data_IF_446339267283
#
_entry.id   IF_446339267283
#
_cell.length_a   1.000
_cell.length_b   1.000
_cell.length_c   1.000
_cell.angle_alpha   90.00
_cell.angle_beta   90.00
_cell.angle_gamma   90.00
#
_symmetry.space_group_name_H-M   'P 1'
#
loop_
_entity.id
_entity.type
_entity.pdbx_description
1 polymer ?
#
# COMPACT_ATOMS: atom_id res chain seq x y z
N UNK A 1 -1.19 10.02 7.27
CA UNK A 1 -1.30 11.33 7.89
C UNK A 1 -2.79 10.89 8.87
N UNK A 2 -2.33 11.98 10.16
CA UNK A 2 -3.06 11.54 10.84
C UNK A 2 -4.74 12.43 10.21
N UNK A 3 -5.84 12.20 10.22
CA UNK A 3 -7.12 12.76 10.25
C UNK A 3 -7.64 13.37 11.17
N UNK A 4 -8.80 14.53 11.03
CA UNK A 4 -9.61 14.41 12.03
C UNK A 4 -10.30 13.55 13.06
N UNK A 5 -10.42 12.79 12.58
CA UNK A 5 -11.23 11.49 12.97
C UNK A 5 -10.66 11.02 14.53
N UNK A 6 -9.55 11.32 14.93
CA UNK A 6 -8.49 10.98 16.11
C UNK A 6 -8.32 12.33 16.51
N UNK A 7 -7.92 12.08 18.27
CA UNK A 7 -7.40 13.68 18.46
C UNK A 7 -5.97 13.93 18.05
N UNK A 8 -5.31 13.74 17.29
CA UNK A 8 -4.18 13.60 16.83
C UNK A 8 -3.93 15.07 16.23
N UNK A 9 -3.55 15.61 16.52
CA UNK A 9 -3.84 17.27 16.55
C UNK A 9 -2.07 17.80 15.09
N UNK A 10 -1.56 16.80 15.08
CA UNK A 10 -0.32 17.43 13.92
C UNK A 10 -0.18 16.14 12.61
N UNK A 11 -0.36 16.85 11.83
CA UNK A 11 0.17 16.00 10.22
C UNK A 11 1.28 15.30 10.57
N UNK A 12 1.31 14.10 11.22
CA UNK A 12 1.95 13.39 11.50
C UNK A 12 2.08 11.89 10.39
N UNK A 13 2.64 11.34 9.83
CA UNK A 13 2.73 9.87 9.23
C UNK A 13 2.26 8.76 10.52
N UNK A 14 1.86 7.97 10.79
CA UNK A 14 1.00 7.40 11.99
C UNK A 14 0.33 5.92 11.18
N UNK A 15 1.68 4.70 11.69
CA UNK A 15 1.01 4.07 11.17
C UNK A 15 -0.23 2.98 11.71
N UNK A 16 -1.18 2.28 10.87
CA UNK A 16 -2.68 2.15 10.98
C UNK A 16 -2.65 1.01 10.16
N UNK A 17 -2.27 -0.25 10.86
CA UNK A 17 -2.17 -1.63 10.07
C UNK A 17 -3.88 -1.52 10.23
N UNK A 18 -3.81 -2.51 8.66
CA UNK A 18 -5.58 -2.81 8.41
C UNK A 18 -6.56 -1.68 8.22
N UNK A 19 -6.16 -0.31 8.55
CA UNK A 19 -7.33 0.67 9.23
C UNK A 19 -7.81 -0.13 10.44
N UNK A 20 -7.10 -0.55 11.81
CA UNK A 20 -7.55 -1.02 12.61
C UNK A 20 -6.88 -0.77 14.00
N UNK A 21 -5.74 0.46 13.61
CA UNK A 21 -5.41 0.63 15.14
C UNK A 21 -6.20 0.93 16.05
N UNK A 22 -7.08 1.93 16.28
CA UNK A 22 -7.89 1.89 17.55
C UNK A 22 -8.82 0.98 17.64
N UNK A 23 -8.88 0.32 17.04
CA UNK A 23 -10.15 -0.73 17.41
C UNK A 23 -9.45 -2.27 16.95
N UNK A 24 -8.19 -2.91 17.67
CA UNK A 24 -7.78 -3.70 17.88
C UNK A 24 -8.73 -4.24 18.90
N UNK A 25 -9.64 -5.53 19.03
CA UNK A 25 -10.31 -6.30 20.07
C UNK A 25 -9.64 -7.18 21.15
N UNK A 26 -8.24 -7.66 20.59
CA UNK A 26 -6.95 -8.19 21.12
C UNK A 26 -5.96 -7.67 20.53
N UNK A 27 -4.65 -8.92 20.87
CA UNK A 27 -3.21 -8.55 20.36
C UNK A 27 -2.75 -8.52 18.40
N UNK A 28 -2.67 -7.59 18.61
CA UNK A 28 -2.13 -7.03 16.65
C UNK A 28 -1.69 -8.42 15.88
N UNK A 29 -0.62 -9.62 17.23
CA UNK A 29 0.14 -10.11 16.49
C UNK A 29 -0.80 -11.37 16.38
N UNK A 30 -1.85 -11.75 17.14
CA UNK A 30 -2.71 -12.62 16.80
C UNK A 30 -3.71 -12.47 15.71
N UNK A 31 -3.75 -10.98 15.39
CA UNK A 31 -4.63 -10.64 14.22
C UNK A 31 -3.98 -10.74 13.00
N UNK A 32 -3.07 -10.56 12.80
CA UNK A 32 -1.97 -10.83 11.87
C UNK A 32 -1.84 -12.19 11.49
N UNK A 33 -1.66 -13.32 12.85
CA UNK A 33 -1.80 -15.13 12.29
C UNK A 33 -3.35 -15.57 11.89
N UNK A 34 -3.88 -14.45 12.29
CA UNK A 34 -5.77 -15.19 12.31
C UNK A 34 -6.13 -14.31 10.29
N UNK A 35 -5.38 -13.52 9.90
CA UNK A 35 -5.03 -13.10 8.73
C UNK A 35 -4.51 -14.07 7.56
N UNK A 36 -3.49 -14.58 8.30
CA UNK A 36 -2.56 -15.34 7.55
C UNK A 36 -3.41 -17.00 7.50
N UNK A 37 -4.39 -17.23 8.26
CA UNK A 37 -5.08 -18.70 8.44
C UNK A 37 -5.73 -18.81 7.26
N UNK A 38 -6.73 -17.69 6.90
CA UNK A 38 -7.17 -17.56 5.53
C UNK A 38 -7.08 -18.36 4.71
N UNK A 39 -5.62 -18.08 4.11
CA UNK A 39 -5.65 -18.81 2.92
C UNK A 39 -6.00 -20.23 3.14
N UNK A 40 -5.75 -21.06 4.33
CA UNK A 40 -6.36 -22.30 4.33
C UNK A 40 -7.91 -22.41 3.87
N UNK A 41 -8.60 -21.54 4.21
CA UNK A 41 -9.79 -21.81 4.06
C UNK A 41 -10.58 -21.62 2.97
N UNK A 42 -9.46 -21.83 1.50
CA UNK A 42 -10.25 -21.38 0.39
C UNK A 42 -9.86 -20.85 -0.63
N UNK A 43 -10.20 -19.56 -1.67
CA UNK A 43 -10.09 -18.96 -2.34
C UNK A 43 -9.85 -17.31 -1.89
N UNK A 44 -8.83 -17.31 -1.71
CA UNK A 44 -8.55 -15.77 -0.86
C UNK A 44 -8.62 -14.68 -2.15
N UNK A 45 -9.60 -13.56 -1.72
CA UNK A 45 -8.97 -12.52 -2.64
C UNK A 45 -7.66 -11.60 -3.25
N UNK A 46 -7.17 -11.08 -3.92
CA UNK A 46 -6.63 -10.48 -4.41
C UNK A 46 -6.37 -9.15 -3.79
N UNK A 47 -5.47 -8.80 -3.05
CA UNK A 47 -4.81 -7.66 -1.99
C UNK A 47 -4.63 -6.18 -2.82
N UNK A 48 -4.84 -4.81 -2.53
CA UNK A 48 -4.30 -3.65 -3.67
C UNK A 48 -4.17 -2.91 -2.42
N UNK A 49 -2.98 -1.98 -2.49
CA UNK A 49 -2.67 -0.89 -1.92
C UNK A 49 -2.76 0.27 -2.79
N UNK A 50 -3.99 1.62 -2.58
CA UNK A 50 -3.99 2.91 -3.05
C UNK A 50 -3.52 3.87 -2.08
N UNK A 51 -3.01 5.05 -3.20
CA UNK A 51 -2.86 6.33 -2.97
C UNK A 51 -3.19 7.46 -3.44
N UNK A 52 -4.38 8.01 -3.25
CA UNK A 52 -4.98 9.20 -3.68
C UNK A 52 -4.36 10.51 -3.34
N UNK A 53 -3.32 10.28 -2.58
CA UNK A 53 -3.06 11.51 -1.58
C UNK A 53 -1.29 12.07 -2.44
N UNK A 54 -0.95 10.80 -2.99
CA UNK A 54 0.31 11.59 -3.35
C UNK A 54 0.28 13.03 -4.04
N UNK A 55 1.54 13.59 -3.78
CA UNK A 55 2.06 15.11 -4.22
C UNK A 55 2.93 15.31 -4.82
N UNK A 56 2.92 16.08 -6.19
CA UNK A 56 4.22 16.18 -6.36
C UNK A 56 4.86 17.62 -5.69
N UNK A 57 5.97 17.42 -6.35
CA UNK A 57 6.85 18.66 -5.22
C UNK A 57 6.59 19.84 -5.40
N UNK A 58 5.86 20.29 -6.04
CA UNK A 58 5.16 21.83 -6.18
C UNK A 58 3.77 21.41 -5.08
N UNK A 59 3.17 20.64 -4.26
CA UNK A 59 2.41 19.80 -3.48
C UNK A 59 1.02 20.25 -3.33
N UNK A 60 1.23 19.75 -5.07
CA UNK A 60 -0.26 19.34 -6.04
C UNK A 60 -0.92 18.26 -5.64
N UNK A 61 -1.85 17.67 -6.27
CA UNK A 61 -2.50 15.41 -5.75
C UNK A 61 -1.64 15.20 -7.08
N UNK A 62 -1.09 14.29 -7.53
CA UNK A 62 -0.90 14.02 -8.86
C UNK A 62 -1.99 12.63 -9.54
N UNK A 63 -3.06 12.73 -8.45
CA UNK A 63 -4.22 12.00 -9.07
C UNK A 63 -5.84 12.77 -8.23
N UNK A 64 -6.38 13.15 -9.12
CA UNK A 64 -7.66 13.68 -9.29
C UNK A 64 -8.71 13.35 -8.29
N UNK A 65 -8.74 11.92 -8.05
CA UNK A 65 -9.14 11.63 -7.24
C UNK A 65 -10.58 11.18 -7.24
N UNK A 66 -11.55 11.03 -6.13
CA UNK A 66 -13.18 11.36 -5.92
C UNK A 66 -13.71 10.45 -7.28
N UNK A 67 -14.65 10.73 -7.95
CA UNK A 67 -14.99 9.69 -9.03
C UNK A 67 -13.99 9.36 -9.84
N UNK A 68 -12.74 10.27 -10.78
CA UNK A 68 -11.55 9.63 -11.42
C UNK A 68 -11.28 7.94 -10.74
N UNK A 69 -11.15 7.85 -9.01
CA UNK A 69 -10.54 6.25 -8.95
C UNK A 69 -11.66 5.31 -9.36
N UNK A 70 -12.49 5.56 -10.10
CA UNK A 70 -13.80 4.29 -10.98
C UNK A 70 -12.51 3.70 -11.78
N UNK A 71 -11.50 4.40 -12.34
CA UNK A 71 -10.58 4.26 -13.56
C UNK A 71 -9.41 3.06 -12.84
N UNK A 72 -9.12 3.10 -11.26
CA UNK A 72 -8.07 2.13 -10.69
C UNK A 72 -9.07 1.23 -10.44
N UNK A 73 -10.23 0.92 -9.97
CA UNK A 73 -10.93 0.04 -9.57
C UNK A 73 -11.47 -0.79 -10.94
N UNK A 74 -11.38 -0.25 -12.06
CA UNK A 74 -11.84 -0.75 -13.66
C UNK A 74 -10.13 -1.90 -13.65
N UNK A 75 -8.79 -1.11 -13.63
CA UNK A 75 -8.13 -1.61 -13.26
C UNK A 75 -7.21 -3.28 -12.22
N UNK A 76 -7.93 -2.80 -11.00
CA UNK A 76 -8.46 -3.84 -10.09
C UNK A 76 -9.67 -5.32 -10.40
N UNK A 77 -10.47 -4.51 -11.36
CA UNK A 77 -11.39 -5.42 -11.55
C UNK A 77 -10.68 -6.60 -12.38
N UNK A 78 -9.82 -5.73 -13.97
CA UNK A 78 -9.20 -6.80 -14.68
C UNK A 78 -8.22 -7.54 -13.82
N UNK A 79 -7.09 -7.21 -13.19
CA UNK A 79 -6.42 -7.87 -12.34
C UNK A 79 -7.11 -8.90 -11.30
N UNK A 80 -8.20 -9.28 -11.14
CA UNK A 80 -9.23 -10.29 -10.77
C UNK A 80 -9.47 -11.09 -11.83
N UNK A 81 -9.80 -10.57 -13.15
CA UNK A 81 -10.00 -11.49 -14.02
C UNK A 81 -8.80 -12.09 -14.84
N UNK A 82 -7.70 -11.63 -14.31
CA UNK A 82 -6.03 -12.29 -14.64
C UNK A 82 -5.32 -11.16 -15.68
N UNK A 83 -6.27 -10.70 -16.01
CA UNK A 83 -5.82 -9.47 -17.18
C UNK A 83 -4.42 -9.21 -16.91
N UNK A 84 -3.20 -9.25 -18.12
CA UNK A 84 -1.98 -8.80 -18.22
C UNK A 84 -2.01 -7.35 -17.92
N UNK A 85 -2.25 -6.88 -17.45
CA UNK A 85 -2.07 -5.02 -17.38
C UNK A 85 -1.64 -4.31 -16.24
N UNK A 86 -0.14 -4.99 -16.04
CA UNK A 86 0.59 -4.96 -14.95
C UNK A 86 2.14 -4.82 -15.58
N UNK A 87 2.87 -4.16 -14.96
CA UNK A 87 4.39 -4.42 -14.85
C UNK A 87 4.80 -4.66 -12.67
N UNK A 88 6.02 -5.40 -13.41
CA UNK A 88 6.96 -6.00 -11.96
C UNK A 88 7.35 -4.77 -11.46
N UNK A 89 7.50 -4.71 -10.11
CA UNK A 89 7.91 -3.43 -9.03
C UNK A 89 8.25 -3.69 -8.00
N UNK A 90 9.62 -3.66 -7.32
CA UNK A 90 10.12 -3.89 -5.77
C UNK A 90 9.24 -3.67 -4.72
N UNK A 91 7.88 -3.22 -4.87
CA UNK A 91 6.56 -3.30 -4.05
C UNK A 91 5.41 -3.98 -4.49
N UNK A 92 5.40 -4.66 -5.77
CA UNK A 92 4.55 -5.94 -6.12
C UNK A 92 4.08 -4.75 -7.85
N UNK A 93 3.12 -5.37 -7.93
CA UNK A 93 2.25 -5.30 -9.24
C UNK A 93 1.89 -3.47 -9.55
N UNK A 94 2.62 -2.64 -10.67
CA UNK A 94 2.26 -1.46 -10.83
C UNK A 94 1.31 -1.82 -12.13
N UNK A 95 0.73 -0.55 -12.83
CA UNK A 95 -0.35 -0.56 -13.69
C UNK A 95 0.45 -0.79 -14.80
N UNK A 96 0.54 -1.16 -16.00
CA UNK A 96 1.28 -1.17 -17.11
C UNK A 96 1.22 0.14 -17.94
N UNK A 97 1.92 0.19 -18.73
CA UNK A 97 1.51 1.41 -19.87
C UNK A 97 0.51 0.84 -20.61
N UNK A 98 -0.61 2.13 -20.55
CA UNK A 98 -2.07 1.51 -20.87
C UNK A 98 -3.00 0.80 -20.65
N UNK A 99 -2.56 0.44 -18.93
CA UNK A 99 -2.84 -0.25 -18.02
C UNK A 99 -4.17 0.21 -17.40
N UNK A 100 -4.05 2.08 -17.33
CA UNK A 100 -5.42 2.54 -16.91
C UNK A 100 -5.74 3.55 -17.69
N UNK A 101 -6.84 3.74 -17.72
CA UNK A 101 -8.16 4.71 -18.76
C UNK A 101 -7.42 5.94 -18.10
N UNK A 102 -6.75 6.71 -18.63
CA UNK A 102 -6.49 8.31 -18.34
C UNK A 102 -7.40 9.06 -19.25
N UNK A 103 -8.14 8.62 -20.05
CA UNK A 103 -9.23 9.26 -21.29
C UNK A 103 -9.76 10.47 -20.45
N UNK A 104 -9.68 11.91 -21.19
CA UNK A 104 -10.30 12.78 -20.20
C UNK A 104 -9.88 13.52 -19.30
N UNK A 105 -8.76 12.95 -18.54
CA UNK A 105 -8.54 13.96 -17.50
C UNK A 105 -7.56 15.17 -17.66
N UNK A 106 -8.25 16.02 -16.58
CA UNK A 106 -7.56 17.47 -16.73
C UNK A 106 -7.30 17.59 -15.81
N UNK A 107 -5.79 18.23 -15.01
CA UNK A 107 -4.83 18.22 -16.33
C UNK A 107 -4.16 17.02 -16.64
N UNK A 108 -3.55 16.54 -17.50
CA UNK A 108 -3.25 15.28 -17.78
C UNK A 108 -2.14 14.78 -16.61
N UNK A 109 -2.57 14.02 -16.04
CA UNK A 109 -1.47 12.89 -15.14
C UNK A 109 -0.63 12.56 -15.62
N UNK A 110 0.53 12.81 -14.72
CA UNK A 110 1.84 12.51 -14.75
C UNK A 110 2.03 11.21 -14.18
N UNK A 111 2.06 10.15 -15.13
CA UNK A 111 1.66 8.64 -15.03
C UNK A 111 3.24 7.92 -14.08
N UNK A 112 4.12 8.47 -14.92
CA UNK A 112 5.99 8.18 -14.47
C UNK A 112 5.74 8.55 -13.01
N UNK A 113 5.55 10.13 -12.49
CA UNK A 113 6.10 10.69 -10.83
C UNK A 113 5.12 9.98 -10.72
N UNK A 114 3.52 9.50 -10.62
CA UNK A 114 2.30 9.12 -9.84
C UNK A 114 2.79 7.40 -9.47
N UNK A 115 3.63 6.71 -10.44
CA UNK A 115 3.93 5.19 -10.10
C UNK A 115 5.29 5.00 -10.37
N UNK A 116 6.23 6.31 -10.25
CA UNK A 116 7.94 6.35 -9.24
C UNK A 116 7.67 5.63 -7.78
N UNK A 117 8.51 5.00 -7.77
CA UNK A 117 9.22 4.14 -6.33
C UNK A 117 10.99 4.30 -6.18
N UNK A 118 11.09 5.53 -5.78
CA UNK A 118 12.34 5.67 -5.15
C UNK A 118 12.94 4.95 -4.13
N UNK A 119 13.97 4.15 -4.90
CA UNK A 119 14.58 3.47 -3.77
C UNK A 119 15.10 3.83 -2.29
N UNK A 120 15.88 5.12 -2.53
CA UNK A 120 16.14 5.64 -0.94
C UNK A 120 14.94 5.70 -0.32
N UNK A 121 14.14 6.21 -0.87
CA UNK A 121 12.71 6.79 0.26
C UNK A 121 12.14 5.00 0.83
N UNK A 122 12.11 4.33 -0.20
CA UNK A 122 11.44 2.82 0.32
C UNK A 122 12.53 2.10 1.19
N UNK A 123 13.92 2.28 1.27
CA UNK A 123 15.00 1.82 2.12
C UNK A 123 14.38 2.72 3.18
N UNK A 124 14.54 3.83 3.94
CA UNK A 124 14.08 4.50 4.78
C UNK A 124 12.14 3.77 5.61
N UNK A 125 11.56 3.61 4.30
CA UNK A 125 10.14 3.51 4.84
C UNK A 125 10.32 1.67 5.14
N UNK A 126 10.86 0.84 4.74
CA UNK A 126 10.64 -0.51 5.10
C UNK A 126 12.14 -0.52 6.84
N UNK A 127 12.73 0.29 6.93
CA UNK A 127 13.70 0.54 8.28
C UNK A 127 12.76 0.73 9.12
N UNK A 128 11.62 1.93 9.30
CA UNK A 128 11.02 2.46 10.09
C UNK A 128 9.91 1.49 10.19
N UNK A 129 8.95 0.71 9.42
CA UNK A 129 8.38 -0.37 9.44
C UNK A 129 8.57 -1.32 9.78
N UNK A 130 10.47 -2.06 9.89
CA UNK A 130 10.89 -2.63 11.07
C UNK A 130 11.09 -2.25 12.61
N UNK A 131 11.19 -1.21 12.70
CA UNK A 131 11.19 -0.79 14.00
C UNK A 131 10.00 -0.13 14.38
N UNK A 132 8.42 0.00 13.41
CA UNK A 132 7.78 -0.18 14.27
C UNK A 132 6.77 -1.65 14.16
N UNK A 133 7.30 -2.61 13.55
CA UNK A 133 7.21 -3.61 14.03
C UNK A 133 7.49 -4.42 15.10
N UNK A 134 8.86 -4.37 15.24
CA UNK A 134 9.82 -4.29 17.00
C UNK A 134 9.40 -3.93 18.20
N UNK A 135 9.07 -2.67 18.11
CA UNK A 135 8.31 -1.97 18.83
C UNK A 135 6.80 -2.09 19.27
N UNK A 136 5.93 -2.45 18.27
CA UNK A 136 4.89 -2.41 18.55
C UNK A 136 3.50 -4.11 18.53
N UNK A 137 4.71 -4.70 18.50
CA UNK A 137 4.12 -6.28 17.86
C UNK A 137 5.63 -7.37 18.54
N UNK A 138 6.75 -6.58 18.47
CA UNK A 138 7.44 -7.64 19.22
C UNK A 138 7.59 -8.98 19.01
N UNK A 139 7.67 -9.97 20.12
CA UNK A 139 8.11 -11.23 19.77
C UNK A 139 6.28 -12.12 19.47
N UNK A 140 5.04 -11.28 19.41
CA UNK A 140 4.13 -12.10 18.39
C UNK A 140 4.37 -11.92 17.20
N UNK A 141 5.12 -11.08 16.84
CA UNK A 141 5.23 -10.48 15.02
C UNK A 141 5.22 -11.94 14.38
N UNK A 142 4.14 -12.23 13.52
CA UNK A 142 4.08 -13.74 12.62
C UNK A 142 5.43 -13.47 11.73
N UNK A 143 6.52 -15.24 11.92
CA UNK A 143 7.47 -15.45 11.14
C UNK A 143 7.53 -14.82 9.56
N UNK A 144 5.95 -15.16 8.83
CA UNK A 144 5.78 -15.12 7.92
C UNK A 144 5.87 -13.71 7.24
N UNK A 145 5.37 -12.54 8.63
CA UNK A 145 5.18 -10.82 8.07
C UNK A 145 6.78 -10.19 8.07
N UNK A 146 7.16 -11.56 9.07
CA UNK A 146 8.88 -10.74 8.84
C UNK A 146 9.93 -10.85 7.81
N UNK A 147 9.40 -12.02 7.34
CA UNK A 147 9.87 -13.04 5.72
C UNK A 147 9.50 -12.01 4.76
N UNK A 148 8.50 -11.57 4.72
CA UNK A 148 8.15 -10.61 3.65
C UNK A 148 8.64 -9.02 3.35
N UNK A 149 8.74 -8.79 4.82
CA UNK A 149 9.67 -7.29 4.84
C UNK A 149 11.09 -7.66 4.11
N UNK A 150 11.75 -8.81 4.70
CA UNK A 150 12.44 -8.92 4.31
C UNK A 150 13.04 -9.37 2.73
N UNK A 151 11.99 -9.76 2.27
CA UNK A 151 12.05 -9.90 0.60
C UNK A 151 11.72 -8.67 0.27
N UNK A 152 10.65 -7.86 0.81
CA UNK A 152 10.81 -6.15 0.31
C UNK A 152 12.68 -5.68 0.41
N UNK A 153 13.25 -5.75 1.24
CA UNK A 153 14.95 -5.23 1.47
C UNK A 153 15.47 -6.24 0.35
N UNK A 154 15.18 -6.84 0.01
CA UNK A 154 16.23 -7.93 -1.15
C UNK A 154 15.83 -7.13 -2.34
N UNK A 155 14.14 -7.11 -2.66
CA UNK A 155 13.79 -6.82 -3.81
C UNK A 155 14.34 -4.98 -3.91
N UNK A 156 14.38 -4.40 -3.21
CA UNK A 156 15.18 -3.14 -3.27
C UNK A 156 16.36 -2.84 -3.42
N UNK A 157 17.61 -3.97 -3.36
CA UNK A 157 18.63 -4.03 -3.06
C UNK A 157 19.24 -4.51 -4.01
N UNK A 158 18.58 -5.04 -4.98
CA UNK A 158 18.49 -5.54 -6.41
C UNK A 158 18.55 -4.55 -7.53
#
# INVERSE_FOLDING_TARGET
>A
EATAAAEHKEKVIMHDPFAMRPFFGYNFGDYLEHWLSMEKRGRVPKVFHVNWFRKSTDGKFLWPGFGDNCRVLDWIFRRVHEDNCFVDSPIGYLPSEGGLNITGLQPTVNLNELFDVPIDFWQTEVNEIEQYFKMQVGEFLPKSISQQLNELKKRLNN
#
